data_IF_676331465606
#
_entry.id   IF_676331465606
#
_cell.length_a   1.000
_cell.length_b   1.000
_cell.length_c   1.000
_cell.angle_alpha   90.00
_cell.angle_beta   90.00
_cell.angle_gamma   90.00
#
_symmetry.space_group_name_H-M   'P 1'
#
loop_
_entity.id
_entity.type
_entity.pdbx_description
1 polymer ?
#
# COMPACT_ATOMS: atom_id res chain seq x y z
N UNK A 1 -20.44 -47.56 28.00
CA UNK A 1 -21.24 -46.23 27.40
C UNK A 1 -20.92 -44.79 27.03
N UNK A 2 -20.98 -44.56 28.37
CA UNK A 2 -20.48 -43.18 28.56
C UNK A 2 -19.81 -42.39 27.53
N UNK A 3 -18.50 -42.67 27.28
CA UNK A 3 -17.34 -42.08 26.33
C UNK A 3 -17.93 -41.71 24.97
N UNK A 4 -18.53 -43.21 23.83
CA UNK A 4 -18.89 -42.26 22.99
C UNK A 4 -20.07 -41.18 22.79
N UNK A 5 -21.23 -41.38 23.33
CA UNK A 5 -22.04 -40.06 23.70
C UNK A 5 -21.43 -38.39 23.96
N UNK A 6 -20.69 -39.14 24.46
CA UNK A 6 -20.23 -37.65 25.23
C UNK A 6 -19.65 -36.75 24.20
N UNK A 7 -18.41 -37.58 23.16
CA UNK A 7 -17.60 -36.88 22.11
C UNK A 7 -18.59 -36.75 20.74
N UNK A 8 -19.46 -37.20 20.43
CA UNK A 8 -20.66 -37.22 19.76
C UNK A 8 -21.38 -35.48 19.80
N UNK A 9 -21.66 -35.36 21.14
CA UNK A 9 -22.12 -34.12 21.52
C UNK A 9 -21.27 -33.09 21.25
N UNK A 10 -19.56 -33.52 21.70
CA UNK A 10 -19.25 -32.31 21.79
C UNK A 10 -18.52 -31.58 20.38
N UNK A 11 -18.56 -33.07 19.20
CA UNK A 11 -18.44 -32.97 18.11
C UNK A 11 -19.48 -32.16 16.94
N UNK A 12 -21.05 -32.60 17.55
CA UNK A 12 -21.90 -31.62 16.74
C UNK A 12 -21.68 -30.34 17.48
N UNK A 13 -21.67 -29.88 18.45
CA UNK A 13 -21.23 -28.77 19.43
C UNK A 13 -20.43 -27.83 18.39
N UNK A 14 -19.30 -28.29 18.49
CA UNK A 14 -17.82 -27.20 17.66
C UNK A 14 -18.59 -27.51 16.24
N UNK A 15 -19.16 -28.57 15.29
CA UNK A 15 -19.38 -27.83 14.22
C UNK A 15 -20.77 -27.03 13.79
N UNK A 16 -21.76 -26.75 14.69
CA UNK A 16 -22.36 -25.81 14.97
C UNK A 16 -21.48 -24.76 15.07
N UNK A 17 -20.86 -24.63 16.52
CA UNK A 17 -20.12 -23.28 15.79
C UNK A 17 -19.32 -22.53 15.11
N UNK A 18 -19.09 -23.45 14.50
CA UNK A 18 -18.22 -23.60 13.13
C UNK A 18 -18.86 -22.63 12.05
N UNK A 19 -20.58 -23.19 11.91
CA UNK A 19 -21.08 -23.17 10.39
C UNK A 19 -21.39 -21.58 11.64
N UNK A 20 -22.18 -21.37 12.32
CA UNK A 20 -22.00 -19.67 12.63
C UNK A 20 -21.21 -18.92 12.61
N UNK A 21 -19.88 -19.35 12.85
CA UNK A 21 -18.91 -18.38 12.60
C UNK A 21 -18.24 -18.14 10.86
N UNK A 22 -18.64 -19.12 10.19
CA UNK A 22 -18.73 -18.68 8.38
C UNK A 22 -19.73 -17.33 8.11
N UNK A 23 -20.86 -17.97 9.01
CA UNK A 23 -22.06 -17.37 8.46
C UNK A 23 -21.87 -15.68 8.98
N UNK A 24 -21.12 -15.39 10.02
CA UNK A 24 -20.75 -14.10 10.76
C UNK A 24 -19.66 -13.74 9.96
N UNK A 25 -19.32 -14.53 9.24
CA UNK A 25 -17.68 -14.25 8.27
C UNK A 25 -17.93 -13.64 7.17
N UNK A 26 -19.05 -14.01 6.78
CA UNK A 26 -19.71 -13.37 5.45
C UNK A 26 -20.36 -12.39 5.35
N UNK A 27 -21.28 -12.48 6.90
CA UNK A 27 -22.07 -10.76 6.89
C UNK A 27 -20.57 -9.74 7.22
N UNK A 28 -19.33 -10.43 7.72
CA UNK A 28 -18.54 -9.12 7.50
C UNK A 28 -18.08 -8.95 6.98
N UNK A 29 -17.54 -9.83 5.38
CA UNK A 29 -17.15 -9.42 4.36
C UNK A 29 -18.18 -8.59 3.08
N UNK A 30 -19.48 -8.91 3.19
CA UNK A 30 -20.50 -8.43 2.62
C UNK A 30 -20.57 -6.96 3.57
N UNK A 31 -20.44 -6.37 4.59
CA UNK A 31 -20.48 -5.51 5.40
C UNK A 31 -19.35 -4.26 4.84
N UNK A 32 -18.02 -5.15 4.50
CA UNK A 32 -16.37 -4.40 4.14
C UNK A 32 -17.06 -4.36 2.66
N UNK A 33 -17.48 -4.98 1.94
CA UNK A 33 -17.75 -4.72 0.46
C UNK A 33 -18.87 -3.32 0.56
N UNK A 34 -19.78 -3.46 1.54
CA UNK A 34 -20.68 -2.30 0.73
C UNK A 34 -20.26 -0.87 1.65
N UNK A 35 -19.23 -1.03 2.94
CA UNK A 35 -18.09 -0.17 3.48
C UNK A 35 -17.32 0.76 2.23
N UNK A 36 -16.61 0.16 1.45
CA UNK A 36 -15.88 0.04 0.48
C UNK A 36 -16.30 1.27 -0.44
N UNK A 37 -17.67 0.57 -0.85
CA UNK A 37 -18.16 0.72 -2.17
C UNK A 37 -18.68 2.41 -1.58
N UNK A 38 -19.42 2.39 -0.73
CA UNK A 38 -19.57 3.76 0.18
C UNK A 38 -18.49 4.96 0.06
N UNK A 39 -17.29 4.29 0.68
CA UNK A 39 -16.22 4.94 0.57
C UNK A 39 -15.84 5.76 -0.80
N UNK A 40 -15.67 5.22 -1.62
CA UNK A 40 -16.17 5.64 -3.21
C UNK A 40 -16.28 6.83 -3.54
N UNK A 41 -17.70 6.33 -3.24
CA UNK A 41 -19.33 7.02 -3.24
C UNK A 41 -19.09 8.63 -2.83
N UNK A 42 -18.22 8.42 -1.43
CA UNK A 42 -18.03 9.80 -0.65
C UNK A 42 -16.67 10.37 -1.42
N UNK A 43 -16.04 9.93 -2.15
CA UNK A 43 -14.46 10.44 -2.78
C UNK A 43 -15.20 10.81 -4.10
N UNK A 44 -15.91 10.33 -4.78
CA UNK A 44 -16.93 11.36 -5.80
C UNK A 44 -17.47 12.32 -5.88
N UNK A 45 -18.66 12.30 -4.64
CA UNK A 45 -19.33 13.37 -3.81
C UNK A 45 -18.32 14.56 -3.80
N UNK A 46 -17.42 14.19 -3.24
CA UNK A 46 -16.49 15.49 -2.01
C UNK A 46 -15.68 15.99 -3.85
N UNK A 47 -14.96 14.88 -4.73
CA UNK A 47 -14.67 15.97 -5.76
C UNK A 47 -15.68 16.59 -6.70
N UNK A 48 -16.69 15.87 -6.97
CA UNK A 48 -17.98 16.63 -7.69
C UNK A 48 -18.21 18.20 -6.86
N UNK A 49 -18.85 18.17 -5.75
CA UNK A 49 -18.83 19.33 -4.89
C UNK A 49 -17.60 20.54 -5.33
N UNK A 50 -16.02 20.23 -5.10
CA UNK A 50 -15.16 21.18 -5.48
C UNK A 50 -15.13 21.59 -6.88
N UNK A 51 -16.12 21.14 -8.04
CA UNK A 51 -16.33 21.38 -9.47
C UNK A 51 -17.24 21.73 -9.61
N UNK A 52 -18.60 21.67 -8.76
CA UNK A 52 -19.95 22.67 -8.96
C UNK A 52 -19.80 24.09 -9.14
N UNK A 53 -18.68 25.02 -8.47
CA UNK A 53 -18.79 26.53 -8.54
C UNK A 53 -17.92 26.45 -10.02
N UNK A 54 -17.29 25.68 -10.58
CA UNK A 54 -16.94 26.25 -11.92
C UNK A 54 -17.74 25.75 -13.23
N UNK A 55 -18.53 25.03 -12.69
CA UNK A 55 -19.87 24.56 -13.55
C UNK A 55 -20.89 25.59 -13.50
N UNK A 56 -21.29 26.13 -12.51
CA UNK A 56 -22.41 26.98 -12.02
C UNK A 56 -22.27 28.09 -13.04
N UNK A 57 -23.29 28.32 -14.03
CA UNK A 57 -23.55 29.76 -14.48
C UNK A 57 -25.24 30.53 -13.98
N UNK A 58 -24.50 31.65 -13.26
CA UNK A 58 -25.45 32.09 -12.84
C UNK A 58 -26.73 32.38 -14.01
N UNK A 59 -28.00 32.56 -13.41
CA UNK A 59 -29.24 33.29 -14.47
C UNK A 59 -30.17 33.41 -13.60
N UNK A 60 -31.50 34.17 -14.50
CA UNK A 60 -32.56 34.69 -13.49
C UNK A 60 -33.82 33.94 -13.06
N UNK A 61 -33.06 32.34 -13.84
CA UNK A 61 -34.05 31.20 -13.29
C UNK A 61 -33.50 30.27 -11.79
N UNK A 62 -34.28 30.01 -10.97
CA UNK A 62 -33.71 29.14 -9.98
C UNK A 62 -32.72 27.79 -10.25
N UNK A 63 -31.79 27.49 -10.01
CA UNK A 63 -30.75 26.75 -10.07
C UNK A 63 -31.31 25.00 -9.28
N UNK A 64 -31.39 24.35 -10.38
CA UNK A 64 -31.32 22.89 -9.39
C UNK A 64 -30.13 22.35 -8.98
N UNK A 65 -29.48 23.06 -7.80
CA UNK A 65 -28.03 22.44 -7.60
C UNK A 65 -28.09 20.64 -7.04
N UNK A 66 -29.01 19.86 -6.93
CA UNK A 66 -29.34 18.67 -6.57
C UNK A 66 -28.94 17.71 -8.09
N UNK A 67 -29.50 18.41 -9.38
CA UNK A 67 -29.11 18.25 -10.95
C UNK A 67 -27.81 18.52 -11.09
N UNK A 68 -27.21 19.87 -10.74
CA UNK A 68 -26.30 20.15 -11.03
C UNK A 68 -24.79 19.14 -9.98
N UNK A 69 -25.10 18.74 -9.01
CA UNK A 69 -24.04 18.06 -8.19
C UNK A 69 -24.04 16.74 -9.23
N UNK A 70 -25.30 16.35 -8.91
CA UNK A 70 -25.25 14.59 -9.84
C UNK A 70 -24.72 14.36 -11.32
N UNK A 71 -25.00 15.65 -11.77
CA UNK A 71 -24.35 15.49 -13.34
C UNK A 71 -22.60 15.73 -13.20
N UNK A 72 -22.18 16.54 -12.14
CA UNK A 72 -21.19 16.54 -11.92
C UNK A 72 -20.36 15.32 -10.88
N UNK A 73 -21.17 14.40 -10.20
CA UNK A 73 -20.77 13.49 -10.17
C UNK A 73 -20.86 12.58 -10.68
N UNK A 74 -21.63 12.46 -12.37
CA UNK A 74 -21.26 11.05 -13.12
C UNK A 74 -20.38 11.15 -13.80
N UNK A 75 -19.67 13.10 -14.45
CA UNK A 75 -18.69 13.13 -14.88
C UNK A 75 -17.42 12.57 -14.49
N UNK A 76 -17.57 12.61 -12.74
CA UNK A 76 -16.10 12.09 -11.89
C UNK A 76 -16.09 11.02 -11.92
N UNK A 77 -17.52 10.16 -11.69
CA UNK A 77 -17.37 8.87 -11.79
C UNK A 77 -16.79 8.28 -13.69
N UNK A 78 -17.75 8.64 -14.59
CA UNK A 78 -16.87 8.41 -15.72
C UNK A 78 -15.71 9.00 -16.44
N UNK A 79 -14.77 9.59 -15.40
CA UNK A 79 -13.46 9.77 -15.79
C UNK A 79 -12.31 9.23 -15.10
N UNK A 80 -13.24 8.58 -13.80
CA UNK A 80 -12.52 7.99 -12.87
C UNK A 80 -11.86 6.54 -13.40
N UNK A 81 -10.28 6.08 -13.27
CA UNK A 81 -10.00 4.81 -13.76
C UNK A 81 -10.35 4.57 -12.41
N UNK A 82 -11.01 2.53 -12.65
CA UNK A 82 -11.47 2.27 -11.26
C UNK A 82 -9.95 2.17 -10.58
N UNK A 83 -10.17 2.96 -9.37
CA UNK A 83 -8.88 2.02 -8.49
C UNK A 83 -8.57 1.15 -8.24
N UNK A 84 -7.61 0.33 -8.63
CA UNK A 84 -7.10 -1.24 -7.89
C UNK A 84 -7.52 -1.07 -6.27
N UNK A 85 -7.21 0.05 -5.40
CA UNK A 85 -7.51 -0.11 -3.96
C UNK A 85 -8.79 -0.23 -3.58
N UNK A 86 -10.01 -0.21 -4.19
CA UNK A 86 -11.12 -1.33 -3.91
C UNK A 86 -10.83 -2.65 -3.64
N UNK A 87 -10.12 -3.48 -4.94
CA UNK A 87 -9.80 -4.78 -4.88
C UNK A 87 -8.48 -4.99 -4.20
N UNK A 88 -7.80 -4.10 -3.96
CA UNK A 88 -6.82 -4.60 -2.72
C UNK A 88 -7.34 -4.50 -1.53
N UNK A 89 -8.24 -3.85 -0.71
CA UNK A 89 -9.30 -3.63 0.38
C UNK A 89 -9.50 -4.41 0.70
N UNK A 90 -10.06 -4.87 -0.31
CA UNK A 90 -11.33 -6.65 -0.23
C UNK A 90 -10.31 -7.83 -0.29
N UNK A 91 -9.19 -7.73 -0.77
CA UNK A 91 -8.32 -8.50 -0.94
C UNK A 91 -7.36 -8.96 0.44
N UNK A 92 -6.70 -7.74 1.13
CA UNK A 92 -5.79 -7.96 2.40
C UNK A 92 -7.00 -8.00 3.25
N UNK A 93 -8.62 -7.72 3.22
CA UNK A 93 -9.62 -8.70 4.30
C UNK A 93 -9.92 -10.12 4.69
N UNK A 94 -9.58 -10.54 2.74
CA UNK A 94 -9.96 -12.05 2.71
C UNK A 94 -8.77 -12.39 3.55
N UNK A 95 -7.87 -11.85 2.71
CA UNK A 95 -6.31 -12.87 3.53
C UNK A 95 -6.24 -12.13 4.84
N UNK A 96 -6.46 -11.47 5.61
CA UNK A 96 -6.52 -11.44 7.34
C UNK A 96 -7.62 -12.26 7.46
N UNK A 97 -8.48 -12.80 7.17
CA UNK A 97 -9.71 -13.95 7.21
C UNK A 97 -9.13 -15.19 7.56
N UNK A 98 -7.96 -15.48 6.17
CA UNK A 98 -7.62 -16.86 5.80
C UNK A 98 -6.19 -16.72 6.87
N UNK A 99 -5.56 -16.05 7.46
CA UNK A 99 -4.74 -16.01 8.21
C UNK A 99 -4.58 -16.62 9.31
N UNK A 100 -6.24 -16.39 9.90
CA UNK A 100 -6.25 -16.84 10.97
C UNK A 100 -6.60 -18.43 11.51
N UNK A 101 -6.70 -18.73 10.31
CA UNK A 101 -6.74 -20.51 10.49
C UNK A 101 -6.02 -20.92 9.87
N UNK A 102 -4.92 -20.47 8.75
CA UNK A 102 -4.72 -21.35 7.92
C UNK A 102 -2.86 -20.40 8.14
N UNK A 103 -2.55 -19.85 8.95
CA UNK A 103 -1.39 -18.92 9.17
C UNK A 103 -0.62 -19.68 8.09
N UNK A 104 0.77 -19.11 7.40
CA UNK A 104 1.82 -19.02 6.90
C UNK A 104 1.21 -20.19 5.39
N UNK A 105 -0.18 -20.62 5.11
CA UNK A 105 -0.20 -20.95 3.94
C UNK A 105 -0.84 -20.02 2.85
N UNK A 106 -0.58 -19.83 1.57
CA UNK A 106 -0.91 -18.81 0.61
C UNK A 106 -2.67 -19.34 0.32
N UNK A 107 -3.01 -18.39 0.44
CA UNK A 107 -5.15 -18.52 -0.08
C UNK A 107 -5.11 -19.40 -1.34
N UNK A 108 -6.13 -20.28 -1.43
CA UNK A 108 -6.52 -20.75 -2.44
C UNK A 108 -6.79 -20.34 -3.86
N UNK A 109 -6.33 -20.40 -4.94
CA UNK A 109 -6.64 -19.63 -5.74
C UNK A 109 -5.61 -17.98 -6.12
N UNK A 110 -4.93 -17.53 -5.31
CA UNK A 110 -4.06 -16.85 -5.82
C UNK A 110 -2.64 -17.17 -6.18
N UNK A 111 -2.29 -18.72 -6.62
CA UNK A 111 -2.01 -19.36 -7.31
C UNK A 111 -1.30 -19.20 -8.79
N UNK A 112 -2.04 -18.04 -9.66
CA UNK A 112 -2.53 -17.53 -10.74
C UNK A 112 -2.16 -15.96 -10.79
N UNK A 113 -1.67 -15.47 -9.79
CA UNK A 113 -1.00 -13.85 -9.77
C UNK A 113 0.37 -13.77 -8.99
N UNK A 114 0.32 -15.23 -8.70
CA UNK A 114 1.92 -15.02 -8.29
C UNK A 114 3.17 -15.38 -9.71
N UNK A 115 2.74 -14.46 -10.46
CA UNK A 115 3.43 -14.45 -11.68
C UNK A 115 3.82 -12.49 -12.24
N UNK A 116 4.05 -12.60 -10.71
CA UNK A 116 4.73 -11.10 -10.68
C UNK A 116 5.69 -10.91 -9.81
N UNK A 117 6.84 -11.71 -9.78
CA UNK A 117 7.95 -11.00 -9.45
C UNK A 117 8.36 -10.13 -9.27
N UNK A 118 8.27 -9.29 -8.19
CA UNK A 118 8.89 -7.92 -8.09
C UNK A 118 8.16 -7.11 -8.50
N UNK A 119 7.43 -5.75 -7.68
CA UNK A 119 7.30 -4.21 -7.78
C UNK A 119 6.08 -3.29 -7.92
N UNK A 120 4.66 -4.39 -7.66
CA UNK A 120 3.61 -3.52 -8.21
C UNK A 120 2.93 -3.41 -7.27
N UNK A 121 2.86 -4.40 -6.27
CA UNK A 121 1.92 -4.15 -5.52
C UNK A 121 1.47 -2.86 -4.96
N UNK A 122 2.30 -2.30 -4.52
CA UNK A 122 2.44 -0.93 -4.05
C UNK A 122 2.13 0.26 -4.44
N UNK A 123 1.03 0.90 -4.08
CA UNK A 123 1.00 2.37 -4.89
C UNK A 123 2.13 3.09 -4.80
N UNK A 124 3.17 2.84 -3.56
CA UNK A 124 4.24 3.99 -2.92
C UNK A 124 5.14 3.51 -4.59
N UNK A 125 5.29 5.32 -5.24
CA UNK A 125 6.05 5.32 -6.31
C UNK A 125 8.02 5.27 -5.82
N UNK A 126 8.17 5.52 -4.45
CA UNK A 126 8.82 5.83 -4.17
C UNK A 126 9.71 5.17 -2.83
N UNK A 127 10.75 4.75 -2.49
CA UNK A 127 10.99 4.08 -0.61
C UNK A 127 11.77 5.21 0.13
N UNK A 128 12.04 5.63 -0.56
CA UNK A 128 13.05 6.83 -0.11
C UNK A 128 12.58 8.79 -0.10
N UNK A 129 12.32 9.21 0.65
CA UNK A 129 12.26 10.56 0.89
C UNK A 129 13.65 11.54 -0.39
N UNK A 130 12.83 12.13 -1.20
CA UNK A 130 13.92 12.52 -2.36
C UNK A 130 14.76 13.46 -1.55
N UNK A 131 14.18 14.68 -0.58
CA UNK A 131 15.12 15.53 -0.24
C UNK A 131 15.65 15.51 1.63
N UNK A 132 15.36 14.13 2.36
CA UNK A 132 15.82 13.95 3.36
C UNK A 132 16.72 12.59 3.01
N UNK A 133 16.36 12.05 2.08
CA UNK A 133 16.78 10.59 1.76
C UNK A 133 16.62 9.26 2.87
N UNK A 134 15.73 9.95 3.75
CA UNK A 134 15.06 9.10 5.12
C UNK A 134 13.67 7.57 4.20
N UNK A 135 14.32 6.29 4.64
CA UNK A 135 13.40 5.89 4.39
C UNK A 135 11.33 6.25 4.38
N UNK A 136 10.81 5.88 3.85
CA UNK A 136 9.31 6.37 3.66
C UNK A 136 8.78 5.53 5.43
N UNK A 137 9.28 4.15 5.19
CA UNK A 137 8.18 3.97 6.81
C UNK A 137 8.98 4.54 8.08
N UNK A 138 10.30 5.76 7.96
CA UNK A 138 10.89 6.28 8.91
C UNK A 138 10.56 7.68 8.79
N UNK A 139 9.64 8.39 8.28
CA UNK A 139 8.97 9.97 8.25
C UNK A 139 8.05 9.73 9.23
N UNK A 140 7.97 11.26 10.11
CA UNK A 140 7.16 11.10 11.22
C UNK A 140 5.94 11.83 10.67
N UNK A 141 6.18 12.52 9.46
CA UNK A 141 4.61 13.24 8.75
C UNK A 141 4.98 13.09 7.04
N UNK A 142 4.71 12.03 7.17
CA UNK A 142 4.71 11.68 5.76
C UNK A 142 3.68 12.53 4.61
N UNK A 143 3.71 12.71 3.03
CA UNK A 143 3.01 13.37 2.91
C UNK A 143 3.26 13.73 0.78
N UNK A 144 2.05 13.00 0.10
CA UNK A 144 2.05 12.78 -1.19
C UNK A 144 1.72 13.99 -2.28
N UNK A 145 2.61 14.33 -3.45
CA UNK A 145 1.77 14.92 -3.60
C UNK A 145 1.19 14.21 -4.83
N UNK A 146 -0.55 15.04 -4.82
CA UNK A 146 -1.68 14.18 -5.96
C UNK A 146 -1.11 13.91 -7.63
N UNK A 147 -0.22 15.18 -7.69
CA UNK A 147 -0.18 15.20 -9.43
C UNK A 147 0.85 14.15 -10.01
N UNK A 148 1.64 13.63 -9.09
CA UNK A 148 2.88 13.07 -9.38
C UNK A 148 3.06 11.20 -8.44
N UNK A 149 1.78 11.91 -6.84
CA UNK A 149 2.04 10.26 -6.48
C UNK A 149 3.86 10.36 -5.26
N UNK A 150 4.37 11.05 -5.80
CA UNK A 150 5.54 10.75 -5.02
C UNK A 150 5.61 11.27 -3.27
N UNK A 151 6.26 10.54 -2.49
CA UNK A 151 5.96 10.60 -0.99
C UNK A 151 7.44 11.90 -0.48
N UNK A 152 6.89 12.46 0.34
CA UNK A 152 8.20 13.12 1.17
C UNK A 152 7.96 13.68 2.52
N UNK A 153 9.31 14.05 3.14
CA UNK A 153 8.89 14.27 5.08
C UNK A 153 8.17 15.85 4.53
N UNK A 154 7.25 16.18 5.47
CA UNK A 154 6.30 17.78 5.22
C UNK A 154 7.10 18.70 5.56
N UNK A 155 8.19 18.93 6.58
CA UNK A 155 8.93 20.16 6.74
C UNK A 155 9.46 20.15 5.48
N UNK A 156 10.47 19.45 5.14
CA UNK A 156 11.55 19.67 4.01
C UNK A 156 10.89 19.97 2.79
N UNK A 157 9.68 19.67 2.26
CA UNK A 157 8.91 19.97 1.33
C UNK A 157 8.38 20.88 0.77
N UNK A 158 7.89 21.29 2.16
CA UNK A 158 7.19 22.74 2.54
C UNK A 158 8.27 24.15 1.78
N UNK A 159 9.14 23.94 2.78
CA UNK A 159 10.66 24.73 2.53
C UNK A 159 11.06 24.63 1.01
N UNK A 160 10.92 23.53 0.12
CA UNK A 160 11.94 23.64 -1.23
C UNK A 160 10.37 24.21 -2.16
N UNK A 161 9.48 24.10 -1.71
CA UNK A 161 7.93 24.97 -2.43
C UNK A 161 8.40 26.43 -2.31
N UNK A 162 8.86 26.83 -1.03
CA UNK A 162 9.11 28.32 -0.63
C UNK A 162 9.97 28.89 -1.04
N UNK A 163 10.68 27.81 -1.39
CA UNK A 163 12.12 28.52 -1.54
C UNK A 163 12.50 28.66 -3.61
N UNK A 164 11.97 27.99 -3.88
CA UNK A 164 11.93 27.36 -5.51
C UNK A 164 10.71 28.19 -6.43
N UNK A 165 11.20 29.31 -7.23
CA UNK A 165 10.10 29.81 -8.03
C UNK A 165 9.88 29.02 -9.39
N UNK A 166 10.30 28.05 -9.41
CA UNK A 166 9.11 26.85 -10.21
C UNK A 166 9.64 25.31 -9.35
N UNK A 167 9.02 24.89 -8.24
CA UNK A 167 9.35 23.83 -7.61
C UNK A 167 8.67 22.76 -8.35
N UNK A 168 9.63 22.12 -8.72
CA UNK A 168 9.66 20.87 -9.33
C UNK A 168 9.61 19.81 -8.80
N UNK A 169 9.56 18.41 -8.97
CA UNK A 169 9.13 17.73 -8.21
C UNK A 169 10.62 16.84 -8.03
N UNK A 170 11.48 16.60 -6.96
CA UNK A 170 12.88 16.47 -6.84
C UNK A 170 13.57 15.09 -7.41
N UNK A 171 12.43 14.34 -7.90
CA UNK A 171 12.42 13.04 -8.17
C UNK A 171 12.89 13.29 -9.88
N UNK A 172 14.39 12.67 -10.14
CA UNK A 172 14.62 12.82 -11.12
C UNK A 172 13.68 11.94 -12.46
N UNK A 173 13.50 12.95 -13.63
CA UNK A 173 12.60 12.45 -14.79
C UNK A 173 11.33 12.97 -14.41
N UNK A 174 11.35 13.35 -13.19
CA UNK A 174 9.27 13.82 -13.27
C UNK A 174 8.85 15.12 -13.67
N UNK A 175 8.02 15.38 -14.21
CA UNK A 175 7.74 16.64 -15.08
C UNK A 175 6.59 17.49 -13.56
N UNK A 176 6.37 16.76 -12.98
CA UNK A 176 5.35 17.44 -11.84
C UNK A 176 5.48 18.66 -11.34
N UNK A 177 5.48 20.18 -11.50
CA UNK A 177 5.20 20.95 -10.59
C UNK A 177 5.11 21.14 -8.92
N UNK A 178 5.36 20.93 -8.02
CA UNK A 178 4.24 21.30 -6.81
C UNK A 178 4.10 22.24 -6.44
N UNK A 179 3.05 22.02 -6.02
CA UNK A 179 2.00 23.51 -5.32
C UNK A 179 1.65 22.97 -3.71
N UNK A 180 1.70 23.52 -2.96
CA UNK A 180 1.31 23.68 -1.59
C UNK A 180 -0.17 22.79 -1.38
N UNK A 181 -0.96 23.39 -2.36
CA UNK A 181 -2.34 22.75 -2.02
C UNK A 181 -2.72 20.86 -2.25
N UNK A 182 -1.27 20.98 -3.18
CA UNK A 182 -1.07 19.18 -4.02
C UNK A 182 -1.06 18.42 -2.87
N UNK A 183 -0.32 18.99 -2.10
CA UNK A 183 0.59 18.13 -1.03
C UNK A 183 -0.16 17.56 0.04
N UNK A 184 -0.52 16.71 0.88
CA UNK A 184 -1.09 16.38 2.33
C UNK A 184 -0.95 14.75 2.44
N UNK A 185 -1.11 14.70 3.51
CA UNK A 185 -0.96 13.04 4.07
C UNK A 185 -2.41 12.51 3.97
N UNK A 186 -3.02 11.39 3.17
CA UNK A 186 -3.88 11.31 2.91
C UNK A 186 -4.20 10.07 3.71
N UNK A 187 -5.62 9.68 3.95
CA UNK A 187 -5.44 8.70 4.99
C UNK A 187 -5.06 7.04 4.45
N UNK A 188 -4.97 7.13 3.27
CA UNK A 188 -4.63 5.74 2.82
C UNK A 188 -3.11 6.20 2.94
N UNK A 189 -2.20 6.64 2.52
CA UNK A 189 -0.98 7.08 2.41
C UNK A 189 -0.29 6.43 4.02
N UNK A 190 -1.16 6.84 4.91
CA UNK A 190 -0.49 6.07 6.45
C UNK A 190 -0.87 4.70 6.51
N UNK A 191 -2.30 4.00 5.99
CA UNK A 191 -1.86 2.83 5.68
C UNK A 191 -1.15 1.98 5.08
N UNK A 192 -0.67 2.43 3.88
CA UNK A 192 0.14 1.60 3.06
C UNK A 192 1.43 1.83 3.69
N UNK A 193 1.96 2.84 4.16
CA UNK A 193 3.06 3.31 5.14
C UNK A 193 3.08 2.28 6.29
N UNK A 194 2.27 2.10 6.91
CA UNK A 194 1.81 1.06 7.84
C UNK A 194 1.73 -0.49 7.64
N UNK A 195 1.29 -0.52 6.48
CA UNK A 195 1.33 -1.92 6.02
C UNK A 195 2.71 -2.35 5.65
N UNK A 196 3.64 -1.57 5.36
CA UNK A 196 5.10 -1.58 4.52
C UNK A 196 5.69 -1.87 6.01
N UNK A 197 5.43 -1.33 7.19
CA UNK A 197 6.22 -1.02 8.50
C UNK A 197 6.53 -2.52 8.71
N UNK A 198 4.88 -3.10 8.83
CA UNK A 198 4.46 -4.14 9.58
C UNK A 198 4.88 -5.57 8.50
N UNK A 199 5.03 -5.33 7.37
CA UNK A 199 5.40 -6.86 6.33
C UNK A 199 6.93 -6.53 6.58
N UNK A 200 7.93 -5.47 7.14
CA UNK A 200 9.45 -5.60 7.34
C UNK A 200 9.75 -6.46 8.15
N UNK A 201 10.54 -7.70 7.54
CA UNK A 201 10.93 -8.86 8.24
C UNK A 201 12.07 -8.42 9.08
N UNK A 202 11.83 -8.50 10.92
CA UNK A 202 12.68 -8.12 11.81
C UNK A 202 14.29 -8.95 11.46
N UNK A 203 14.73 -8.04 10.65
CA UNK A 203 16.57 -8.52 10.17
C UNK A 203 17.11 -7.87 10.72
N UNK A 204 18.21 -8.22 11.81
CA UNK A 204 19.61 -7.70 12.15
C UNK A 204 20.25 -7.87 11.04
N UNK A 205 20.91 -7.05 10.60
CA UNK A 205 22.07 -6.70 9.69
C UNK A 205 22.09 -7.74 8.26
N UNK A 206 21.42 -6.93 7.30
CA UNK A 206 22.31 -7.19 5.89
C UNK A 206 23.07 -6.48 5.54
N UNK A 207 24.49 -7.10 6.06
CA UNK A 207 25.53 -6.76 5.74
C UNK A 207 26.72 -8.11 5.61
N UNK A 208 27.05 -8.83 4.19
CA UNK A 208 27.87 -9.50 3.74
C UNK A 208 27.52 -10.83 2.81
N UNK A 209 27.45 -9.59 2.00
CA UNK A 209 27.58 -10.64 0.06
C UNK A 209 29.15 -10.27 -0.26
N UNK A 210 30.20 -11.18 0.72
CA UNK A 210 31.12 -10.62 -0.31
C UNK A 210 31.62 -11.72 -1.37
N UNK A 211 31.89 -10.42 -2.30
CA UNK A 211 32.06 -10.75 -3.88
C UNK A 211 33.09 -11.87 -3.82
N UNK A 212 33.22 -12.97 -4.15
CA UNK A 212 34.27 -13.56 -4.95
C UNK A 212 34.49 -13.47 -6.20
N UNK A 213 34.95 -12.57 -6.73
CA UNK A 213 35.44 -12.82 -7.80
C UNK A 213 37.16 -12.29 -8.41
N UNK A 214 37.36 -13.28 -7.87
CA UNK A 214 38.82 -13.73 -8.84
C UNK A 214 40.02 -12.80 -9.20
N UNK A 215 41.11 -13.18 -8.11
CA UNK A 215 42.64 -12.50 -9.10
C UNK A 215 43.79 -13.57 -8.92
N UNK A 216 43.68 -14.43 -10.07
CA UNK A 216 45.17 -15.30 -10.11
C UNK A 216 46.17 -14.14 -10.30
N UNK A 217 47.45 -14.12 -9.89
CA UNK A 217 48.57 -13.98 -10.34
C UNK A 217 49.83 -14.17 -9.48
N UNK A 218 50.60 -15.62 -10.02
CA UNK A 218 51.96 -15.20 -9.97
C UNK A 218 52.89 -14.57 -8.99
N UNK A 219 53.65 -15.58 -8.35
CA UNK A 219 54.48 -15.39 -8.38
C UNK A 219 55.62 -16.33 -7.19
N UNK A 220 56.74 -17.30 -7.79
CA UNK A 220 57.67 -17.96 -7.07
C UNK A 220 58.38 -17.20 -5.66
N UNK A 221 58.50 -18.13 -4.65
CA UNK A 221 59.85 -18.25 -4.24
C UNK A 221 60.31 -19.54 -3.26
N UNK A 222 61.18 -20.30 -4.23
CA UNK A 222 61.80 -21.48 -3.55
C UNK A 222 62.64 -21.22 -2.57
N UNK A 223 63.07 -22.01 -1.34
CA UNK A 223 64.26 -21.86 -0.74
C UNK A 223 64.29 -22.52 0.66
N UNK A 224 65.05 -23.87 0.72
CA UNK A 224 65.65 -24.32 1.39
C UNK A 224 65.11 -24.58 3.08
N UNK A 225 65.20 -25.78 3.98
CA UNK A 225 65.87 -25.61 4.74
C UNK A 225 66.58 -27.43 4.93
N UNK A 226 67.81 -27.87 4.86
CA UNK A 226 68.00 -29.24 4.70
C UNK A 226 68.37 -29.70 6.40
N UNK A 227 68.45 -30.52 7.15
CA UNK A 227 68.90 -31.17 8.24
C UNK A 227 68.74 -30.55 9.61
N UNK A 228 68.18 -31.61 10.36
CA UNK A 228 68.71 -32.00 11.53
C UNK A 228 68.30 -33.39 12.37
N UNK A 229 69.93 -33.86 12.65
CA UNK A 229 69.34 -35.29 13.17
C UNK A 229 68.70 -35.89 14.19
N UNK A 230 68.16 -37.40 14.09
CA UNK A 230 68.82 -37.86 15.17
C UNK A 230 68.32 -39.47 14.55
#
# INVERSE_FOLDING_TARGET
MSSAATKLATAADTTSAEAQTLVLVKQLEDAVQELVASYEDCAYLAEAVKKVPGAYQPSDQATDFRKLIDAEVDKVKGTSRSSGHKDQLIRQFKEAVWDVHHAGQPMPGDEQEELVMTSTQNSILNMHCPLTLKPIVELENPVRCMDCRHIYDKDPIMSHIRRSKAPNCPVAGCPAVLQVARIFCDTFLRMEIEELRSSRPSAPNATEVEDISDQGEDEAEDLMDDDEDE
#
